data_IF_680965064655
#
_entry.id   IF_680965064655
#
_cell.length_a   1.000
_cell.length_b   1.000
_cell.length_c   1.000
_cell.angle_alpha   90.00
_cell.angle_beta   90.00
_cell.angle_gamma   90.00
#
_symmetry.space_group_name_H-M   'P 1'
#
loop_
_entity.id
_entity.type
_entity.pdbx_description
1 polymer ?
#
# COMPACT_ATOMS: atom_id res chain seq x y z
N UNK A 1 -35.85 -41.02 -11.78
CA UNK A 1 -35.70 -41.13 -10.42
C UNK A 1 -35.19 -40.04 -9.79
N UNK A 2 -35.39 -38.96 -8.97
CA UNK A 2 -35.13 -37.49 -8.24
C UNK A 2 -33.87 -38.08 -7.51
N UNK A 3 -32.68 -37.31 -7.44
CA UNK A 3 -31.49 -37.57 -7.07
C UNK A 3 -31.75 -37.21 -5.67
N UNK A 4 -31.47 -38.03 -4.30
CA UNK A 4 -31.40 -38.36 -2.94
C UNK A 4 -30.49 -36.71 -2.15
N UNK A 5 -31.80 -36.31 -1.50
CA UNK A 5 -30.64 -34.97 -0.71
C UNK A 5 -29.81 -35.43 -0.39
N UNK A 6 -28.84 -36.52 -0.21
CA UNK A 6 -27.69 -36.43 0.15
C UNK A 6 -26.47 -36.67 -1.56
N UNK A 7 -27.02 -36.58 -1.60
CA UNK A 7 -25.93 -36.17 -3.41
C UNK A 7 -26.12 -34.85 -3.70
N UNK A 8 -27.10 -34.20 -3.42
CA UNK A 8 -26.96 -32.56 -3.52
C UNK A 8 -25.87 -32.22 -2.42
N UNK A 9 -26.04 -32.73 -1.13
CA UNK A 9 -25.22 -31.81 0.22
C UNK A 9 -23.78 -32.48 -0.39
N UNK A 10 -23.23 -33.71 -0.96
CA UNK A 10 -22.09 -34.07 -1.73
C UNK A 10 -22.12 -33.14 -1.94
N UNK A 11 -22.21 -32.71 -3.43
CA UNK A 11 -21.91 -31.93 -4.41
C UNK A 11 -21.58 -30.32 -3.79
N UNK A 12 -21.89 -29.76 -2.79
CA UNK A 12 -21.93 -28.95 -2.06
C UNK A 12 -20.54 -29.09 -1.44
N UNK A 13 -19.42 -30.11 -1.05
CA UNK A 13 -18.78 -30.37 -0.34
C UNK A 13 -17.32 -30.54 -1.51
N UNK A 14 -17.67 -30.61 -2.97
CA UNK A 14 -16.70 -31.08 -3.79
C UNK A 14 -16.00 -29.48 -3.70
N UNK A 15 -14.95 -29.47 -3.17
CA UNK A 15 -13.76 -28.64 -3.01
C UNK A 15 -13.57 -27.57 -4.22
N UNK A 16 -14.21 -25.95 -3.53
CA UNK A 16 -13.35 -25.51 -4.51
C UNK A 16 -11.66 -25.32 -4.89
N UNK A 17 -11.47 -26.04 -6.19
CA UNK A 17 -10.20 -26.36 -6.24
C UNK A 17 -9.02 -25.55 -5.92
N UNK A 18 -8.20 -25.66 -4.88
CA UNK A 18 -7.23 -24.74 -4.48
C UNK A 18 -6.20 -24.20 -5.86
N UNK A 19 -6.85 -23.04 -5.84
CA UNK A 19 -6.16 -22.35 -7.20
C UNK A 19 -4.89 -20.82 -6.55
N UNK A 20 -3.93 -20.42 -7.25
CA UNK A 20 -3.35 -19.99 -6.28
C UNK A 20 -4.16 -18.28 -6.57
N UNK A 21 -5.39 -17.89 -6.93
CA UNK A 21 -6.10 -16.94 -6.89
C UNK A 21 -6.82 -16.92 -5.86
N UNK A 22 -7.97 -18.21 -5.72
CA UNK A 22 -8.39 -18.45 -4.28
C UNK A 22 -7.48 -18.55 -2.78
N UNK A 23 -6.20 -18.54 -3.01
CA UNK A 23 -5.29 -18.33 -1.55
C UNK A 23 -4.79 -16.45 -1.73
N UNK A 24 -4.63 -16.32 -2.45
CA UNK A 24 -4.57 -14.89 -2.14
C UNK A 24 -5.63 -13.89 -1.90
N UNK A 25 -6.74 -14.07 -2.50
CA UNK A 25 -8.17 -13.72 -2.37
C UNK A 25 -7.96 -14.38 -0.67
N UNK A 26 -7.60 -15.31 -0.22
CA UNK A 26 -7.97 -15.62 1.30
C UNK A 26 -6.70 -15.04 2.09
N UNK A 27 -5.99 -14.82 1.38
CA UNK A 27 -5.03 -14.06 1.92
C UNK A 27 -5.38 -12.68 2.63
N UNK A 28 -5.60 -11.69 1.49
CA UNK A 28 -6.19 -10.61 1.50
C UNK A 28 -7.69 -10.29 2.42
N UNK A 29 -8.02 -10.92 2.62
CA UNK A 29 -9.48 -11.50 3.61
C UNK A 29 -8.83 -11.19 4.84
N UNK A 30 -8.01 -12.17 5.05
CA UNK A 30 -7.20 -12.14 6.51
C UNK A 30 -6.71 -10.97 7.15
N UNK A 31 -6.31 -10.60 5.81
CA UNK A 31 -5.37 -9.42 6.06
C UNK A 31 -5.94 -7.95 6.16
N UNK A 32 -7.05 -7.62 5.84
CA UNK A 32 -8.33 -6.89 5.76
C UNK A 32 -8.90 -6.98 7.35
N UNK A 33 -8.48 -7.77 8.30
CA UNK A 33 -9.11 -8.36 9.55
C UNK A 33 -7.73 -7.64 10.85
N UNK A 34 -6.85 -7.19 9.92
CA UNK A 34 -5.71 -6.75 11.08
C UNK A 34 -4.97 -7.69 11.60
N UNK A 35 -4.94 -8.96 10.97
CA UNK A 35 -4.31 -10.14 11.31
C UNK A 35 -3.07 -10.39 11.29
N UNK A 36 -1.73 -10.92 12.25
CA UNK A 36 -0.54 -10.58 10.96
C UNK A 36 -0.11 -12.07 10.94
N UNK A 37 -0.98 -13.15 11.23
CA UNK A 37 -1.53 -14.61 10.75
C UNK A 37 -1.72 -14.68 9.53
N UNK A 38 -1.64 -13.68 9.06
CA UNK A 38 -2.70 -13.71 7.24
C UNK A 38 -1.77 -13.96 6.13
N UNK A 39 -0.74 -14.50 6.62
CA UNK A 39 0.33 -15.33 5.54
C UNK A 39 0.49 -16.57 6.03
N UNK A 40 -0.18 -16.92 7.43
CA UNK A 40 0.59 -18.34 7.42
C UNK A 40 -0.56 -19.40 7.01
N UNK A 41 0.38 -20.25 6.74
CA UNK A 41 -0.05 -21.76 5.94
C UNK A 41 -1.53 -22.32 6.63
N UNK A 42 -1.20 -22.30 8.21
CA UNK A 42 -1.99 -23.10 9.05
C UNK A 42 -2.95 -22.25 9.19
N UNK A 43 -3.42 -20.63 8.88
CA UNK A 43 -4.77 -19.55 9.40
C UNK A 43 -5.29 -19.71 7.49
N UNK A 44 -4.43 -20.23 6.73
CA UNK A 44 -4.86 -19.68 5.24
C UNK A 44 -5.60 -21.54 5.13
N UNK A 45 -5.12 -22.46 5.70
CA UNK A 45 -5.77 -23.76 5.94
C UNK A 45 -7.10 -23.45 5.90
N UNK A 46 -7.09 -23.46 7.46
CA UNK A 46 -8.21 -23.07 8.06
C UNK A 46 -9.69 -22.20 7.67
N UNK A 47 -8.63 -21.04 6.94
CA UNK A 47 -9.72 -20.17 6.02
C UNK A 47 -10.65 -20.76 4.84
N UNK A 48 -9.14 -21.43 4.11
CA UNK A 48 -10.01 -22.75 2.84
C UNK A 48 -10.69 -23.94 3.21
N UNK A 49 -10.16 -24.64 4.22
CA UNK A 49 -11.33 -25.36 4.48
C UNK A 49 -9.99 -26.76 3.93
N UNK A 50 -8.54 -26.48 3.73
CA UNK A 50 -7.65 -26.79 2.99
C UNK A 50 -6.17 -27.64 3.96
N UNK A 51 -5.53 -28.52 3.81
CA UNK A 51 -4.39 -29.12 4.60
C UNK A 51 -3.60 -28.05 4.14
N UNK A 52 -3.20 -27.41 5.27
CA UNK A 52 -1.64 -26.11 5.14
C UNK A 52 -0.64 -26.65 4.18
N UNK A 53 -0.17 -28.01 3.95
CA UNK A 53 0.80 -28.38 3.24
C UNK A 53 0.36 -28.26 1.42
N UNK A 54 -1.08 -28.06 1.19
CA UNK A 54 -1.77 -28.26 0.06
C UNK A 54 -1.12 -26.42 -0.85
N UNK A 55 -1.04 -25.70 0.40
CA UNK A 55 -0.72 -24.69 -0.44
C UNK A 55 0.86 -24.23 -0.98
N UNK A 56 1.76 -24.99 -0.53
CA UNK A 56 3.02 -25.17 -0.92
C UNK A 56 3.18 -25.73 -1.82
N UNK A 57 1.40 -26.43 -2.72
CA UNK A 57 1.65 -26.85 -4.03
C UNK A 57 1.73 -25.50 -5.27
N UNK A 58 1.19 -24.55 -4.76
CA UNK A 58 0.89 -23.28 -5.47
C UNK A 58 1.81 -22.08 -5.43
N UNK A 59 3.06 -22.09 -4.08
CA UNK A 59 4.06 -21.10 -3.53
C UNK A 59 4.87 -21.90 -3.21
N UNK A 60 5.86 -21.96 -3.48
CA UNK A 60 8.11 -22.14 -2.73
C UNK A 60 8.23 -21.83 -1.70
N UNK A 61 7.80 -20.63 -1.27
CA UNK A 61 7.83 -20.45 0.22
C UNK A 61 6.52 -19.47 0.72
N UNK A 62 6.85 -18.63 1.59
CA UNK A 62 6.16 -17.62 2.36
C UNK A 62 6.11 -15.99 1.43
N UNK A 63 7.44 -16.22 1.14
CA UNK A 63 7.61 -14.78 0.61
C UNK A 63 6.90 -14.63 -0.79
N UNK A 64 6.90 -15.66 -1.28
CA UNK A 64 6.50 -15.90 -2.67
C UNK A 64 5.04 -15.47 -2.49
N UNK A 65 4.00 -16.16 -1.86
CA UNK A 65 2.72 -15.90 -1.55
C UNK A 65 2.69 -14.43 -1.02
N UNK A 66 3.65 -13.93 -0.28
CA UNK A 66 3.51 -12.54 0.49
C UNK A 66 3.75 -11.44 -0.98
N UNK A 67 4.53 -11.75 -1.70
CA UNK A 67 4.99 -11.02 -2.60
C UNK A 67 3.71 -11.28 -3.96
N UNK A 68 2.98 -12.07 -3.93
CA UNK A 68 1.60 -12.39 -4.89
C UNK A 68 0.45 -11.79 -4.44
N UNK A 69 0.47 -11.62 -3.10
CA UNK A 69 -0.73 -10.99 -2.63
C UNK A 69 -0.57 -9.43 -2.71
N UNK A 70 0.82 -8.77 -3.01
CA UNK A 70 1.50 -7.37 -2.87
C UNK A 70 1.20 -7.11 -3.89
N UNK A 71 1.65 -8.16 -5.41
CA UNK A 71 1.30 -7.51 -6.51
C UNK A 71 -0.04 -7.63 -7.01
N UNK A 72 -1.40 -8.84 -6.42
CA UNK A 72 -2.47 -8.02 -6.32
C UNK A 72 -3.44 -7.09 -5.91
N UNK A 73 -2.44 -6.63 -5.11
CA UNK A 73 -2.90 -4.78 -4.03
C UNK A 73 -2.68 -3.73 -5.04
N UNK A 74 -1.51 -4.44 -5.90
CA UNK A 74 -1.26 -3.49 -7.02
C UNK A 74 -2.07 -3.13 -8.06
N UNK A 75 -2.45 -4.25 -8.70
CA UNK A 75 -3.71 -4.43 -9.10
C UNK A 75 -4.80 -3.98 -9.05
N UNK A 76 -5.36 -3.74 -7.76
CA UNK A 76 -6.63 -3.27 -7.38
C UNK A 76 -6.38 -1.76 -7.48
N UNK A 77 -5.21 -0.71 -7.24
CA UNK A 77 -4.73 0.46 -7.29
C UNK A 77 -4.61 0.51 -8.98
N UNK A 78 -4.37 0.12 -9.48
CA UNK A 78 -4.17 -0.01 -11.20
C UNK A 78 -5.61 0.20 -11.53
N UNK A 79 -6.44 -0.35 -11.06
CA UNK A 79 -8.14 -0.53 -11.46
C UNK A 79 -8.64 1.08 -11.05
N UNK A 80 -8.31 1.34 -9.75
CA UNK A 80 -9.14 2.37 -9.26
C UNK A 80 -8.52 3.57 -10.41
N UNK A 81 -7.92 3.64 -11.26
CA UNK A 81 -7.00 4.83 -12.09
C UNK A 81 -8.12 5.07 -13.29
N UNK A 82 -8.98 6.59 -13.08
CA UNK A 82 -9.39 7.01 -14.25
C UNK A 82 -8.52 7.29 -15.50
N UNK A 83 -9.31 6.73 -16.73
CA UNK A 83 -8.93 6.78 -17.92
C UNK A 83 -8.72 8.18 -18.36
N UNK A 84 -8.06 8.35 -19.13
CA UNK A 84 -7.57 9.77 -20.04
C UNK A 84 -7.41 11.49 -18.85
N UNK A 85 -6.52 11.04 -17.78
CA UNK A 85 -5.88 11.47 -17.14
C UNK A 85 -4.89 12.21 -17.45
N UNK A 86 -4.41 13.28 -17.47
CA UNK A 86 -2.95 14.06 -17.76
C UNK A 86 -1.78 13.11 -16.78
N UNK A 87 -0.44 13.46 -16.95
CA UNK A 87 0.36 12.74 -16.16
C UNK A 87 0.57 13.21 -14.60
N UNK A 88 -0.03 14.56 -14.32
CA UNK A 88 -0.44 15.23 -12.80
C UNK A 88 -1.34 13.84 -12.36
N UNK A 89 -2.36 13.81 -12.96
CA UNK A 89 -3.73 13.29 -12.48
C UNK A 89 -3.36 11.90 -11.98
N UNK A 90 -2.32 11.20 -13.00
CA UNK A 90 -1.64 9.70 -12.98
C UNK A 90 -1.54 9.21 -11.47
N UNK A 91 -0.49 10.54 -11.32
CA UNK A 91 0.33 10.44 -9.99
C UNK A 91 -0.41 10.48 -8.76
N UNK A 92 -1.16 11.30 -8.93
CA UNK A 92 -2.20 11.94 -7.95
C UNK A 92 -2.98 10.53 -7.89
N UNK A 93 -3.96 9.80 -8.66
CA UNK A 93 -4.92 8.76 -8.40
C UNK A 93 -4.03 7.70 -8.17
N UNK A 94 -2.40 7.60 -8.52
CA UNK A 94 -1.68 5.88 -8.42
C UNK A 94 -1.62 6.33 -6.33
N UNK A 95 -0.89 7.57 -6.32
CA UNK A 95 -0.92 8.04 -4.48
C UNK A 95 -2.18 7.62 -3.72
N UNK A 96 -3.59 8.05 -4.45
CA UNK A 96 -4.45 8.06 -3.35
C UNK A 96 -4.82 6.32 -3.43
N UNK A 97 -4.65 5.90 -4.75
CA UNK A 97 -5.24 4.20 -4.61
C UNK A 97 -3.95 3.89 -3.96
N UNK A 98 -3.06 3.91 -4.04
CA UNK A 98 -1.89 3.12 -2.69
C UNK A 98 -2.26 3.70 -1.56
N UNK A 99 -2.73 4.90 -0.81
CA UNK A 99 -3.11 4.78 0.39
C UNK A 99 -4.39 4.42 0.76
N UNK A 100 -5.28 4.33 -0.16
CA UNK A 100 -6.17 3.61 0.32
C UNK A 100 -6.27 2.44 0.63
N UNK A 101 -5.58 1.09 -0.25
CA UNK A 101 -5.53 0.20 -0.66
C UNK A 101 -4.42 -0.57 0.86
N UNK A 102 -3.62 0.17 1.02
CA UNK A 102 -2.52 0.21 1.99
C UNK A 102 -3.28 0.12 3.63
N UNK A 103 -4.26 1.04 3.91
CA UNK A 103 -5.39 1.24 4.85
C UNK A 103 -6.50 -0.14 4.80
N UNK A 104 -6.83 -0.35 3.46
CA UNK A 104 -7.64 -1.55 3.60
C UNK A 104 -7.03 -3.07 3.74
N UNK A 105 -5.75 -2.74 3.92
CA UNK A 105 -4.69 -3.87 3.79
C UNK A 105 -3.31 -3.76 4.52
N UNK A 106 -3.55 -3.06 6.20
CA UNK A 106 -2.49 -2.81 6.77
C UNK A 106 -1.23 -4.02 6.69
N UNK A 107 -1.68 -5.38 7.02
CA UNK A 107 -0.65 -6.20 7.29
C UNK A 107 0.33 -6.16 5.96
N UNK A 108 -0.16 -6.26 4.55
CA UNK A 108 0.41 -5.93 3.01
C UNK A 108 1.11 -4.92 3.29
N UNK A 109 0.56 -3.65 3.24
CA UNK A 109 1.14 -2.85 3.40
C UNK A 109 2.76 -2.48 3.76
N UNK A 110 2.68 -2.00 5.47
CA UNK A 110 3.77 -2.93 6.00
C UNK A 110 4.56 -3.43 5.61
N UNK A 111 4.23 -5.02 5.57
CA UNK A 111 4.93 -5.58 5.09
C UNK A 111 5.84 -5.97 3.81
N UNK A 112 5.44 -5.11 2.95
CA UNK A 112 5.97 -4.89 1.42
C UNK A 112 5.97 -3.63 1.03
N UNK A 113 6.50 -2.41 1.64
CA UNK A 113 6.71 -1.32 1.08
C UNK A 113 8.02 -1.46 0.83
N UNK A 114 8.96 -2.04 1.31
CA UNK A 114 10.52 -2.03 1.08
C UNK A 114 10.88 -3.34 -0.24
N UNK A 115 9.59 -3.35 -0.75
CA UNK A 115 9.64 -5.21 -1.25
C UNK A 115 9.35 -4.85 -3.20
N UNK A 116 10.11 -5.42 -3.79
CA UNK A 116 9.76 -5.38 -4.95
C UNK A 116 9.23 -6.94 -5.67
N UNK A 117 8.25 -6.74 -5.82
CA UNK A 117 7.44 -8.14 -6.52
C UNK A 117 7.90 -8.57 -7.22
N UNK A 118 8.71 -8.29 -8.42
CA UNK A 118 9.23 -8.47 -9.60
C UNK A 118 7.90 -9.43 -10.59
N UNK A 119 6.69 -8.57 -10.46
CA UNK A 119 5.17 -9.35 -10.91
C UNK A 119 4.73 -8.20 -11.89
N UNK A 120 3.90 -8.77 -12.78
CA UNK A 120 3.28 -7.69 -13.53
C UNK A 120 2.62 -6.80 -13.43
N UNK A 121 1.49 -6.75 -11.92
CA UNK A 121 1.32 -5.22 -11.92
C UNK A 121 2.13 -4.27 -11.30
N UNK A 122 3.02 -4.53 -10.49
CA UNK A 122 3.99 -3.91 -10.20
C UNK A 122 5.01 -3.09 -11.52
N UNK A 123 5.31 -4.46 -12.35
CA UNK A 123 5.82 -3.43 -13.83
C UNK A 123 4.72 -2.59 -14.46
N UNK A 124 3.74 -2.69 -14.40
CA UNK A 124 2.76 -1.37 -14.72
C UNK A 124 2.35 -0.46 -13.97
N UNK A 125 2.40 -0.73 -12.97
CA UNK A 125 2.87 0.58 -12.24
C UNK A 125 3.83 1.09 -11.95
N UNK A 126 5.09 0.62 -12.63
CA UNK A 126 6.64 1.40 -13.00
C UNK A 126 6.07 2.03 -14.52
N UNK A 127 5.72 1.42 -15.29
CA UNK A 127 5.33 1.99 -16.41
C UNK A 127 4.63 3.29 -16.85
N UNK A 128 3.50 3.00 -15.54
CA UNK A 128 2.53 4.18 -15.46
C UNK A 128 3.55 5.54 -15.17
N UNK A 129 4.17 5.02 -14.06
CA UNK A 129 4.75 6.53 -13.35
C UNK A 129 6.10 7.08 -14.12
N UNK A 130 6.98 5.83 -14.85
CA UNK A 130 7.84 6.09 -15.62
C UNK A 130 7.01 6.75 -17.38
N UNK A 131 6.09 6.57 -17.52
CA UNK A 131 5.10 7.29 -18.54
C UNK A 131 4.25 8.73 -18.29
N UNK A 132 4.39 9.13 -17.17
CA UNK A 132 3.99 10.49 -16.50
C UNK A 132 5.31 11.09 -16.43
N UNK A 133 6.40 10.53 -16.25
CA UNK A 133 7.47 11.33 -15.51
C UNK A 133 7.82 12.09 -17.17
N UNK A 134 7.72 10.92 -18.40
CA UNK A 134 8.33 11.21 -19.47
C UNK A 134 7.49 12.26 -20.58
N UNK A 135 5.98 12.52 -19.61
CA UNK A 135 4.74 13.06 -20.60
C UNK A 135 5.58 14.62 -19.98
N UNK A 136 5.94 14.77 -18.65
CA UNK A 136 6.36 15.85 -18.44
C UNK A 136 7.07 16.33 -18.84
N UNK A 137 8.04 15.94 -19.71
CA UNK A 137 9.58 16.27 -20.53
C UNK A 137 10.63 15.91 -19.56
N UNK A 138 10.99 14.68 -19.05
CA UNK A 138 11.89 14.05 -18.34
C UNK A 138 12.05 13.04 -18.78
N UNK A 139 13.63 12.24 -19.32
CA UNK A 139 14.50 11.63 -19.57
C UNK A 139 15.44 10.79 -19.22
N UNK A 140 15.91 9.78 -19.38
CA UNK A 140 17.22 9.22 -18.99
C UNK A 140 17.15 9.04 -17.83
N UNK A 141 18.64 9.24 -17.02
CA UNK A 141 18.85 9.81 -15.83
C UNK A 141 17.93 10.78 -15.07
N UNK A 142 17.55 11.49 -15.32
CA UNK A 142 16.12 12.48 -15.04
C UNK A 142 15.24 11.86 -14.66
N UNK A 143 14.58 11.18 -15.57
CA UNK A 143 13.11 9.80 -15.58
C UNK A 143 13.15 9.51 -14.40
N UNK A 144 14.49 8.42 -14.98
CA UNK A 144 14.59 7.30 -13.78
C UNK A 144 14.75 7.75 -12.04
N UNK A 145 15.57 8.63 -11.87
CA UNK A 145 15.65 9.44 -10.19
C UNK A 145 14.00 9.76 -10.12
N UNK A 146 13.39 10.67 -10.87
CA UNK A 146 12.08 10.95 -10.63
C UNK A 146 11.18 10.06 -9.98
N UNK A 147 11.10 8.57 -10.93
CA UNK A 147 10.20 7.44 -11.09
C UNK A 147 10.37 6.79 -9.53
N UNK A 148 12.06 6.84 -9.17
CA UNK A 148 12.79 5.98 -8.30
C UNK A 148 11.82 7.17 -6.91
N UNK A 149 12.00 8.63 -7.19
CA UNK A 149 11.56 9.34 -5.73
C UNK A 149 10.31 9.72 -5.69
N UNK A 150 9.34 9.39 -6.82
CA UNK A 150 7.78 9.07 -6.49
C UNK A 150 7.46 7.81 -6.25
N UNK A 151 8.14 6.18 -6.50
CA UNK A 151 7.74 5.43 -5.95
C UNK A 151 8.04 4.74 -4.28
N UNK A 152 9.76 5.13 -4.23
CA UNK A 152 9.97 5.29 -3.03
C UNK A 152 9.29 6.40 -1.74
N UNK A 153 9.19 7.18 -2.32
CA UNK A 153 8.23 8.15 -0.98
C UNK A 153 6.91 7.91 -0.82
N UNK A 154 6.36 7.44 -1.51
CA UNK A 154 4.99 6.70 -1.45
C UNK A 154 4.84 5.46 -0.99
N UNK A 155 5.80 4.54 -1.41
CA UNK A 155 5.81 3.22 -0.55
C UNK A 155 6.32 3.41 0.89
N UNK A 156 7.03 4.97 1.02
CA UNK A 156 7.87 4.87 2.61
C UNK A 156 6.31 5.48 3.50
N UNK A 157 5.77 6.33 2.75
CA UNK A 157 4.51 7.20 3.75
C UNK A 157 3.49 6.11 3.32
N UNK A 158 3.23 5.90 2.91
CA UNK A 158 1.53 4.45 2.95
C UNK A 158 2.33 3.15 3.69
N UNK A 159 2.98 3.03 3.59
CA UNK A 159 3.71 1.65 4.15
C UNK A 159 4.22 1.96 6.26
N UNK A 160 4.47 3.37 6.27
CA UNK A 160 4.71 4.12 7.65
C UNK A 160 3.03 3.70 8.52
N UNK A 161 2.04 4.60 7.32
CA UNK A 161 0.36 4.85 7.61
C UNK A 161 0.09 3.16 7.88
N UNK A 162 0.83 2.31 7.17
CA UNK A 162 -0.15 0.92 6.96
C UNK A 162 0.46 0.55 8.68
N UNK A 163 2.07 0.86 8.73
CA UNK A 163 2.31 -0.07 10.25
C UNK A 163 1.46 0.81 11.37
N UNK A 164 1.19 2.00 11.41
CA UNK A 164 0.61 3.10 12.14
C UNK A 164 -0.33 2.49 12.73
N UNK A 165 -1.48 1.92 11.67
CA UNK A 165 -2.64 1.62 11.43
C UNK A 165 -2.42 0.03 12.23
N UNK A 166 -1.28 -0.82 12.33
CA UNK A 166 -1.50 -1.83 12.98
C UNK A 166 -1.08 -1.58 14.43
N UNK A 167 -1.03 -0.26 15.50
CA UNK A 167 -0.88 -0.52 16.71
C UNK A 167 -2.06 -0.35 16.80
N UNK A 168 -1.77 -0.82 18.50
CA UNK A 168 -3.24 -1.03 18.99
C UNK A 168 -3.61 0.78 19.73
N UNK A 169 -4.89 0.78 20.22
CA UNK A 169 -5.47 1.72 20.31
C UNK A 169 -5.00 2.93 21.38
N UNK A 170 -4.21 1.70 22.38
CA UNK A 170 -3.33 3.01 23.33
C UNK A 170 -2.20 3.01 23.07
N UNK A 171 -1.47 2.94 22.16
CA UNK A 171 -0.32 3.24 21.67
C UNK A 171 -0.82 4.53 20.73
N UNK A 172 -1.58 4.56 19.79
CA UNK A 172 -2.06 5.17 19.08
C UNK A 172 -2.42 6.62 19.81
N UNK A 173 -3.27 6.81 20.44
CA UNK A 173 -3.88 7.23 21.69
C UNK A 173 -2.63 8.26 22.33
N UNK A 174 -1.89 7.38 22.56
CA UNK A 174 -0.31 8.22 23.12
C UNK A 174 0.25 8.93 22.32
N UNK A 175 0.86 8.46 20.98
CA UNK A 175 1.20 9.26 19.86
C UNK A 175 0.51 10.28 19.83
N UNK A 176 -1.11 10.33 19.26
CA UNK A 176 -1.62 11.27 19.43
C UNK A 176 -1.63 12.20 20.04
N UNK A 177 -1.45 11.99 21.29
CA UNK A 177 -1.21 12.92 22.49
C UNK A 177 -0.15 13.55 22.92
N UNK A 178 1.17 13.06 22.21
CA UNK A 178 2.34 13.78 22.03
C UNK A 178 2.76 14.90 21.07
N UNK A 179 1.72 15.38 20.37
CA UNK A 179 1.42 16.66 19.47
C UNK A 179 0.67 17.14 20.24
N UNK A 180 -0.42 17.28 20.77
CA UNK A 180 -1.75 18.15 21.27
C UNK A 180 -0.91 18.55 22.99
N UNK A 181 0.24 17.75 23.90
CA UNK A 181 0.32 17.77 24.89
C UNK A 181 1.72 17.90 25.04
N UNK A 182 2.09 16.54 25.43
CA UNK A 182 3.71 16.77 25.83
C UNK A 182 4.90 17.92 24.52
N UNK A 183 4.72 18.11 23.79
CA UNK A 183 5.25 18.88 22.46
C UNK A 183 4.92 20.37 23.25
N UNK A 184 4.01 20.41 24.09
CA UNK A 184 3.29 22.14 24.68
C UNK A 184 4.24 21.87 25.92
N UNK A 185 4.67 21.08 26.38
CA UNK A 185 4.88 21.40 27.37
C UNK A 185 6.82 21.00 27.69
N UNK A 186 7.89 21.06 26.75
CA UNK A 186 8.72 21.13 27.01
C UNK A 186 9.27 22.54 26.92
N UNK A 187 10.20 22.76 27.51
CA UNK A 187 10.95 23.38 28.61
C UNK A 187 11.59 24.74 26.65
N UNK A 188 11.00 25.91 26.74
CA UNK A 188 11.42 27.09 25.75
C UNK A 188 12.75 27.33 25.53
N UNK A 189 13.58 27.48 26.49
CA UNK A 189 14.83 27.84 26.52
C UNK A 189 15.78 26.77 25.70
N UNK A 190 15.10 25.24 25.80
CA UNK A 190 15.59 24.09 24.90
C UNK A 190 15.01 24.20 23.69
N UNK A 191 14.05 24.47 23.49
CA UNK A 191 13.16 23.79 22.32
C UNK A 191 12.37 24.94 21.94
N UNK A 192 12.97 26.05 21.04
CA UNK A 192 12.29 27.26 21.02
C UNK A 192 11.61 27.30 19.88
N UNK A 193 11.64 26.37 18.92
CA UNK A 193 10.79 26.51 17.67
C UNK A 193 9.93 25.25 18.06
N UNK A 194 9.97 24.34 19.06
CA UNK A 194 8.42 23.37 19.07
C UNK A 194 7.32 24.54 20.11
N UNK A 195 7.86 25.38 21.05
CA UNK A 195 7.23 26.15 21.78
C UNK A 195 6.64 26.73 20.81
N UNK A 196 7.12 27.93 19.73
CA UNK A 196 6.69 28.71 19.08
C UNK A 196 5.64 28.05 17.91
N UNK A 197 5.51 26.84 17.78
CA UNK A 197 4.54 26.17 16.87
C UNK A 197 3.80 25.09 17.61
N UNK A 198 3.57 24.95 18.32
CA UNK A 198 3.40 23.68 19.60
C UNK A 198 1.69 23.45 18.99
N UNK A 199 1.31 24.89 18.90
CA UNK A 199 -0.16 24.77 18.42
C UNK A 199 -1.02 24.11 17.16
N UNK A 200 0.60 25.20 15.87
CA UNK A 200 -0.06 24.86 14.97
C UNK A 200 1.03 23.23 14.31
N UNK A 201 1.26 22.40 15.18
CA UNK A 201 1.51 21.36 14.91
C UNK A 201 0.77 20.08 15.31
N UNK A 202 0.25 20.53 16.04
CA UNK A 202 -1.01 19.70 16.72
C UNK A 202 -2.35 19.73 15.91
N UNK A 203 -2.34 20.66 15.15
CA UNK A 203 -3.49 20.67 14.28
C UNK A 203 -3.03 20.43 12.55
N UNK A 204 -1.82 19.84 12.58
CA UNK A 204 -2.06 19.56 11.04
C UNK A 204 -1.95 17.99 11.17
N UNK A 205 -3.20 17.85 10.10
CA UNK A 205 -3.94 16.21 9.71
C UNK A 205 -3.03 15.69 8.72
N UNK A 206 -3.11 14.30 8.94
CA UNK A 206 -2.54 13.56 7.72
C UNK A 206 -3.04 13.53 6.47
N UNK A 207 -4.00 13.84 6.09
CA UNK A 207 -4.52 14.24 4.71
C UNK A 207 -3.56 15.23 4.57
N UNK A 208 -3.55 16.46 4.93
CA UNK A 208 -3.05 17.42 4.88
C UNK A 208 -1.49 17.31 4.02
N UNK A 209 -0.90 16.36 5.04
CA UNK A 209 0.94 15.84 5.02
C UNK A 209 0.47 15.08 3.31
N UNK A 210 -0.20 14.53 3.41
CA UNK A 210 -0.40 13.62 2.31
C UNK A 210 -0.59 14.22 0.81
N UNK A 211 -1.78 15.13 0.61
CA UNK A 211 -1.59 15.93 -0.35
C UNK A 211 -0.47 17.09 -0.78
N UNK A 212 0.51 17.49 0.69
CA UNK A 212 1.55 18.11 0.32
C UNK A 212 2.54 17.25 0.05
N UNK A 213 2.59 16.00 0.44
CA UNK A 213 3.44 15.48 -0.06
C UNK A 213 3.81 14.93 -1.61
N UNK A 214 2.53 14.33 -1.98
CA UNK A 214 1.95 14.32 -3.39
C UNK A 214 2.18 15.03 -4.37
N UNK A 215 1.96 16.81 -3.66
CA UNK A 215 2.10 17.16 -4.74
C UNK A 215 3.54 18.55 -4.67
N UNK A 216 4.25 18.10 -3.60
CA UNK A 216 5.90 18.50 -3.59
C UNK A 216 6.65 17.19 -4.62
N UNK A 217 6.47 16.34 -4.65
CA UNK A 217 6.89 15.45 -5.89
C UNK A 217 6.09 15.38 -7.46
N UNK A 218 5.09 16.13 -7.57
CA UNK A 218 4.45 16.63 -8.95
C UNK A 218 5.59 17.74 -9.37
N UNK A 219 5.42 19.00 -8.36
CA UNK A 219 6.24 20.10 -8.27
C UNK A 219 7.80 20.02 -8.53
N UNK A 220 8.39 18.89 -8.11
CA UNK A 220 9.80 19.36 -8.13
C UNK A 220 9.63 18.23 -9.68
N UNK A 221 8.95 17.25 -10.49
CA UNK A 221 9.28 16.86 -12.06
C UNK A 221 8.90 18.19 -12.69
N UNK A 222 7.72 18.94 -12.42
CA UNK A 222 7.51 19.74 -13.47
C UNK A 222 8.40 20.86 -13.35
N UNK A 223 9.40 21.15 -12.49
CA UNK A 223 10.04 22.45 -11.79
C UNK A 223 11.79 21.93 -12.81
N UNK A 224 11.66 20.45 -12.76
CA UNK A 224 13.01 19.37 -13.50
C UNK A 224 13.02 19.88 -14.51
N UNK A 225 11.40 19.26 -15.13
CA UNK A 225 11.20 19.42 -16.92
C UNK A 225 11.47 20.67 -17.42
N UNK A 226 10.88 21.85 -16.46
CA UNK A 226 10.97 22.92 -16.81
C UNK A 226 12.03 24.04 -17.41
N UNK A 227 13.09 23.66 -16.42
CA UNK A 227 14.70 24.19 -16.00
C UNK A 227 15.41 23.14 -17.46
N UNK A 228 15.08 22.12 -17.63
CA UNK A 228 15.88 21.64 -19.14
C UNK A 228 15.14 22.06 -20.48
N UNK A 229 14.06 22.53 -20.05
CA UNK A 229 13.34 22.92 -21.65
C UNK A 229 14.06 24.83 -21.65
N UNK A 230 14.41 25.11 -20.87
CA UNK A 230 15.31 26.41 -20.95
C UNK A 230 16.42 26.73 -21.10
N UNK A 231 17.16 25.43 -20.97
CA UNK A 231 18.68 25.28 -21.29
C UNK A 231 18.57 25.30 -22.29
#
# INVERSE_FOLDING_TARGET
>A
MPKSPADTARSKRAGSQLTPDAIIEASLRIAARGSEDAFTVRRLGEELGADPTAIYRHFRDKDELLLSVADRTLGEVLDSIPEGLDWKGRIRALADGSLAVALKYPVVGSATASRTTRRPNEFRVVELILGAVMEAGLEGAEAALHYRMVADSLLAYVGQQAAYFLFDAEARAADESAWTREYRLVDPRAFPNITRLSTELAEVADEQIFEATVGALISAIEKRAGTLRGA
#
